data_IF_028710442239
#
_entry.id   IF_028710442239
#
_cell.length_a   1.000
_cell.length_b   1.000
_cell.length_c   1.000
_cell.angle_alpha   90.00
_cell.angle_beta   90.00
_cell.angle_gamma   90.00
#
_symmetry.space_group_name_H-M   'P 1'
#
loop_
_entity.id
_entity.type
_entity.pdbx_description
1 polymer ?
#
# COMPACT_ATOMS: atom_id res chain seq x y z
N UNK A 1 -21.86 38.87 -22.21
CA UNK A 1 -22.06 38.87 -21.17
C UNK A 1 -20.96 38.02 -20.50
N UNK A 2 -19.83 38.86 -20.71
CA UNK A 2 -18.78 38.41 -19.84
C UNK A 2 -18.94 37.58 -18.22
N UNK A 3 -18.64 36.23 -17.89
CA UNK A 3 -18.79 36.34 -16.58
C UNK A 3 -17.14 35.40 -16.36
N UNK A 4 -16.82 36.26 -16.14
CA UNK A 4 -14.78 36.09 -15.64
C UNK A 4 -15.40 35.16 -14.20
N UNK A 5 -15.51 33.86 -13.90
CA UNK A 5 -15.44 33.44 -12.83
C UNK A 5 -13.79 33.48 -12.07
N UNK A 6 -13.71 34.52 -11.05
CA UNK A 6 -12.50 34.61 -9.90
C UNK A 6 -12.23 33.15 -9.59
N UNK A 7 -11.80 32.13 -9.76
CA UNK A 7 -11.74 30.37 -9.12
C UNK A 7 -10.34 31.07 -8.33
N UNK A 8 -11.04 31.12 -6.76
CA UNK A 8 -10.26 31.18 -5.28
C UNK A 8 -9.60 29.48 -5.20
N UNK A 9 -8.51 29.14 -6.04
CA UNK A 9 -7.61 28.24 -5.74
C UNK A 9 -6.75 28.97 -4.37
N UNK A 10 -6.83 29.93 -4.24
CA UNK A 10 -5.80 30.42 -2.48
C UNK A 10 -6.09 30.26 -1.56
N UNK A 11 -7.22 29.60 -1.05
CA UNK A 11 -7.23 29.18 0.59
C UNK A 11 -6.51 27.68 0.51
N UNK A 12 -6.80 26.72 -0.24
CA UNK A 12 -6.74 25.41 0.18
C UNK A 12 -4.90 25.33 0.36
N UNK A 13 -4.26 25.90 -0.50
CA UNK A 13 -2.40 25.99 -0.55
C UNK A 13 -1.77 26.64 0.74
N UNK A 14 -2.91 26.94 1.35
CA UNK A 14 -2.43 28.07 3.05
C UNK A 14 -1.76 26.36 4.18
N UNK A 15 -2.87 25.79 3.99
CA UNK A 15 -2.70 24.16 5.12
C UNK A 15 -1.55 23.40 4.57
N UNK A 16 -1.66 23.13 3.28
CA UNK A 16 -1.02 22.42 3.39
C UNK A 16 0.43 22.64 3.43
N UNK A 17 0.81 23.41 2.92
CA UNK A 17 2.62 24.28 3.28
C UNK A 17 3.31 24.22 4.57
N UNK A 18 2.76 24.37 6.00
CA UNK A 18 3.30 24.06 7.08
C UNK A 18 3.48 22.85 6.95
N UNK A 19 1.86 21.65 6.82
CA UNK A 19 2.25 20.73 7.28
C UNK A 19 3.47 19.93 6.55
N UNK A 20 3.67 19.68 5.13
CA UNK A 20 5.10 19.64 4.32
C UNK A 20 6.63 20.04 5.09
N UNK A 21 6.69 21.52 5.63
CA UNK A 21 7.82 22.00 5.31
C UNK A 21 7.82 21.13 7.04
N UNK A 22 6.93 20.89 8.42
CA UNK A 22 7.04 20.14 9.46
C UNK A 22 7.54 18.60 9.17
N UNK A 23 7.27 18.53 8.38
CA UNK A 23 7.51 16.54 8.39
C UNK A 23 8.97 16.71 7.56
N UNK A 24 9.24 17.74 6.63
CA UNK A 24 10.50 17.76 6.25
C UNK A 24 11.58 18.05 7.29
N UNK A 25 11.40 19.02 8.25
CA UNK A 25 12.11 19.60 9.68
C UNK A 25 12.16 18.22 10.44
N UNK A 26 11.37 17.42 10.62
CA UNK A 26 11.26 15.96 11.36
C UNK A 26 12.70 15.10 10.66
N UNK A 27 12.63 14.92 9.53
CA UNK A 27 13.86 14.40 8.72
C UNK A 27 15.32 15.00 8.99
N UNK A 28 15.62 16.24 9.36
CA UNK A 28 16.98 16.15 9.93
C UNK A 28 17.55 16.33 11.09
N UNK A 29 16.66 15.56 12.10
CA UNK A 29 16.98 14.99 13.34
C UNK A 29 17.73 13.51 13.69
N UNK A 30 17.92 12.86 12.46
CA UNK A 30 17.77 11.41 12.60
C UNK A 30 19.25 11.46 12.08
N UNK A 31 19.93 11.07 13.36
CA UNK A 31 21.31 11.16 13.31
C UNK A 31 21.50 9.28 13.24
N UNK A 32 22.11 8.81 12.31
CA UNK A 32 22.46 7.65 12.28
C UNK A 32 23.21 7.31 13.78
N UNK A 33 22.71 6.26 14.31
CA UNK A 33 23.59 5.63 15.64
C UNK A 33 24.55 4.78 15.07
N UNK A 34 25.85 4.98 14.66
CA UNK A 34 26.96 4.19 14.36
C UNK A 34 26.75 3.03 14.89
N UNK A 35 26.52 2.09 13.98
CA UNK A 35 26.69 1.03 14.23
C UNK A 35 27.52 0.58 14.54
N UNK A 36 28.17 0.03 16.40
CA UNK A 36 28.60 -0.05 16.76
C UNK A 36 29.38 -1.63 16.49
N UNK A 37 30.14 -2.09 15.66
CA UNK A 37 30.85 -3.27 15.52
C UNK A 37 31.24 -3.84 16.04
N UNK A 38 30.41 -4.78 17.01
CA UNK A 38 30.81 -5.71 18.15
C UNK A 38 31.73 -6.11 17.84
N UNK A 39 32.81 -6.74 18.90
CA UNK A 39 34.10 -7.45 18.50
C UNK A 39 33.41 -9.08 18.32
N UNK A 40 33.69 -9.42 17.52
CA UNK A 40 33.20 -10.87 17.11
C UNK A 40 33.75 -11.84 18.27
N UNK A 41 32.79 -12.36 19.20
CA UNK A 41 32.81 -13.58 20.38
C UNK A 41 33.53 -14.43 19.89
N UNK A 42 34.53 -15.02 19.65
CA UNK A 42 34.58 -16.12 19.49
C UNK A 42 35.66 -17.25 20.69
N UNK A 43 34.94 -18.07 20.81
CA UNK A 43 36.14 -19.15 22.31
C UNK A 43 35.64 -20.64 21.99
N UNK A 44 36.84 -21.23 22.21
CA UNK A 44 37.10 -22.66 22.20
C UNK A 44 37.28 -23.29 23.64
N UNK A 45 36.74 -24.48 24.35
CA UNK A 45 37.29 -24.77 25.38
C UNK A 45 37.13 -26.31 24.68
N UNK A 46 38.25 -26.74 25.07
CA UNK A 46 38.53 -28.53 25.34
C UNK A 46 38.16 -28.95 26.98
N UNK A 47 37.49 -30.09 26.78
CA UNK A 47 36.67 -30.49 28.00
C UNK A 47 35.89 -32.12 27.60
N UNK A 48 36.87 -33.12 28.57
CA UNK A 48 36.21 -34.24 27.87
C UNK A 48 36.15 -35.09 26.60
N UNK A 49 37.28 -34.52 26.43
CA UNK A 49 37.39 -35.25 25.07
C UNK A 49 36.67 -34.21 23.83
N UNK A 50 36.38 -33.38 23.84
CA UNK A 50 35.19 -32.75 23.54
C UNK A 50 35.63 -31.08 23.26
N UNK A 51 35.32 -30.44 22.43
CA UNK A 51 35.45 -29.23 21.56
C UNK A 51 34.20 -28.36 22.02
N UNK A 52 34.05 -27.72 22.79
CA UNK A 52 33.44 -26.30 22.89
C UNK A 52 33.31 -25.74 22.45
N UNK A 53 32.53 -25.30 21.00
CA UNK A 53 32.64 -23.53 20.39
C UNK A 53 31.80 -22.61 20.97
N UNK A 54 31.87 -21.22 21.21
CA UNK A 54 31.09 -20.33 21.30
C UNK A 54 31.42 -19.00 20.91
N UNK A 55 30.05 -18.50 20.55
CA UNK A 55 30.16 -16.75 19.65
C UNK A 55 29.59 -16.10 20.66
N UNK A 56 28.76 -16.61 21.48
CA UNK A 56 28.23 -15.26 22.97
C UNK A 56 28.80 -15.40 23.84
N UNK A 57 28.61 -14.75 24.60
CA UNK A 57 29.48 -14.33 26.06
C UNK A 57 28.83 -15.13 26.72
N UNK A 58 27.27 -14.80 26.60
CA UNK A 58 26.08 -15.11 27.62
C UNK A 58 26.27 -16.77 27.19
N UNK A 59 26.33 -17.23 26.40
CA UNK A 59 25.99 -19.02 26.15
C UNK A 59 27.19 -19.42 26.79
N UNK A 60 28.86 -18.82 26.36
CA UNK A 60 29.89 -19.11 27.18
C UNK A 60 29.99 -18.97 28.97
N UNK A 61 29.23 -17.76 29.10
CA UNK A 61 29.33 -17.84 30.93
C UNK A 61 28.06 -19.39 31.76
N UNK A 62 26.95 -19.33 30.72
CA UNK A 62 26.02 -20.57 31.04
C UNK A 62 26.23 -21.93 31.11
N UNK A 63 27.23 -21.73 30.11
CA UNK A 63 27.79 -23.44 30.20
C UNK A 63 28.89 -23.74 31.10
N UNK A 64 29.98 -22.60 31.05
CA UNK A 64 30.86 -22.55 32.56
C UNK A 64 30.71 -22.66 33.50
N UNK A 65 29.02 -22.39 34.32
CA UNK A 65 28.05 -22.61 35.14
C UNK A 65 27.82 -23.75 35.20
N UNK A 66 26.96 -24.48 34.47
CA UNK A 66 25.86 -25.35 34.58
C UNK A 66 26.51 -26.82 33.97
N UNK A 67 27.74 -26.17 32.95
CA UNK A 67 28.34 -27.99 32.52
C UNK A 67 27.32 -28.14 30.98
N UNK A 68 26.43 -27.44 31.07
CA UNK A 68 24.89 -27.96 29.73
C UNK A 68 25.09 -26.70 28.81
N UNK A 69 25.13 -27.22 27.64
CA UNK A 69 25.10 -26.68 26.10
C UNK A 69 23.66 -25.98 26.17
N UNK A 70 23.25 -26.72 26.37
CA UNK A 70 21.73 -26.65 25.36
C UNK A 70 21.34 -27.39 24.50
N UNK A 71 20.89 -26.84 23.38
CA UNK A 71 20.73 -26.79 21.70
C UNK A 71 21.76 -26.06 20.98
N UNK A 72 22.48 -27.54 20.59
CA UNK A 72 23.92 -27.51 20.08
C UNK A 72 23.76 -28.04 18.57
N UNK A 73 25.14 -28.02 18.26
CA UNK A 73 25.65 -29.01 16.83
C UNK A 73 26.62 -29.59 17.09
N UNK A 74 26.29 -30.73 17.10
CA UNK A 74 27.62 -31.53 17.16
C UNK A 74 27.88 -32.34 16.29
N UNK A 75 29.53 -32.55 15.85
CA UNK A 75 30.02 -33.02 14.58
C UNK A 75 31.12 -34.09 15.56
N UNK A 76 31.17 -35.24 15.25
CA UNK A 76 31.77 -36.35 16.11
C UNK A 76 32.97 -36.34 14.69
N UNK A 77 34.15 -36.70 15.16
CA UNK A 77 35.70 -36.54 14.77
C UNK A 77 35.98 -35.25 13.87
N UNK A 78 35.61 -34.43 14.15
CA UNK A 78 35.81 -33.14 13.34
C UNK A 78 36.97 -32.05 14.31
N UNK A 79 37.84 -32.77 15.33
CA UNK A 79 38.56 -32.07 16.46
C UNK A 79 40.16 -32.14 15.50
N UNK A 80 40.67 -31.50 16.04
CA UNK A 80 42.31 -31.85 15.37
C UNK A 80 42.89 -33.17 15.05
N UNK A 81 42.18 -33.66 16.59
CA UNK A 81 43.23 -35.12 17.03
C UNK A 81 41.89 -36.09 17.23
N UNK A 82 40.70 -35.98 16.13
CA UNK A 82 39.39 -36.92 16.46
C UNK A 82 38.74 -36.64 17.02
N UNK A 83 38.37 -35.18 18.24
CA UNK A 83 37.49 -34.83 18.72
C UNK A 83 36.17 -34.70 18.65
N UNK A 84 34.89 -34.97 19.09
CA UNK A 84 33.53 -34.40 18.98
C UNK A 84 33.57 -32.36 18.93
N UNK A 85 32.96 -31.97 18.18
CA UNK A 85 33.14 -30.44 18.12
C UNK A 85 31.62 -30.04 18.81
N UNK A 86 31.38 -29.89 19.63
CA UNK A 86 30.13 -28.81 19.78
C UNK A 86 29.90 -27.72 19.64
N UNK A 87 29.12 -26.86 19.17
CA UNK A 87 28.89 -25.54 18.85
C UNK A 87 27.76 -25.38 18.86
N UNK A 88 27.53 -23.94 19.82
CA UNK A 88 26.10 -23.68 20.03
C UNK A 88 25.36 -23.13 19.04
N UNK A 89 25.38 -22.66 17.81
CA UNK A 89 24.66 -22.45 17.27
C UNK A 89 25.94 -22.69 15.27
N UNK A 90 25.14 -22.62 14.11
CA UNK A 90 26.17 -22.73 12.95
C UNK A 90 27.01 -21.89 12.90
N UNK A 91 27.06 -20.31 13.36
CA UNK A 91 27.69 -19.59 13.06
C UNK A 91 28.86 -19.86 14.05
N UNK A 92 29.03 -20.16 14.96
CA UNK A 92 29.75 -20.57 16.01
C UNK A 92 30.97 -21.88 15.47
N UNK A 93 29.95 -23.07 14.94
CA UNK A 93 30.44 -24.15 13.77
C UNK A 93 31.21 -23.45 13.02
N UNK A 94 30.96 -22.71 12.12
CA UNK A 94 30.78 -21.98 10.32
C UNK A 94 32.84 -21.23 11.44
N UNK A 95 32.91 -20.39 12.01
CA UNK A 95 34.06 -19.96 12.56
C UNK A 95 35.22 -20.94 13.05
N UNK A 96 34.61 -21.88 13.76
CA UNK A 96 35.44 -22.95 13.62
C UNK A 96 35.74 -23.53 12.73
N UNK A 97 35.47 -24.65 12.13
CA UNK A 97 35.58 -24.99 10.68
C UNK A 97 37.08 -24.11 9.85
N UNK A 98 36.39 -22.73 9.55
CA UNK A 98 36.97 -21.40 9.13
C UNK A 98 38.62 -21.39 9.62
N UNK A 99 38.50 -21.26 11.41
CA UNK A 99 39.90 -21.21 12.29
C UNK A 99 40.71 -22.18 11.83
N UNK A 100 40.00 -23.51 11.59
CA UNK A 100 41.10 -24.50 11.69
C UNK A 100 41.14 -25.44 10.34
N UNK A 101 40.47 -24.35 9.15
CA UNK A 101 40.78 -24.69 7.61
C UNK A 101 40.41 -26.18 7.30
N UNK A 102 39.01 -26.29 7.72
CA UNK A 102 38.37 -27.66 7.57
C UNK A 102 37.21 -27.71 6.85
N UNK A 103 36.99 -28.60 6.01
CA UNK A 103 35.52 -28.21 5.10
C UNK A 103 34.66 -27.36 5.42
N UNK A 104 33.65 -26.54 5.07
CA UNK A 104 32.58 -26.40 5.14
C UNK A 104 31.55 -27.87 5.72
N UNK A 105 30.72 -27.40 6.53
CA UNK A 105 29.68 -28.38 7.41
C UNK A 105 28.72 -28.55 5.55
N UNK A 106 28.63 -29.56 5.61
CA UNK A 106 27.73 -30.40 4.41
C UNK A 106 25.93 -30.34 5.09
N UNK A 107 25.40 -29.13 5.09
CA UNK A 107 24.04 -28.53 5.84
C UNK A 107 23.14 -29.64 4.80
N UNK A 108 22.17 -30.34 5.48
CA UNK A 108 21.29 -30.70 4.30
C UNK A 108 20.63 -29.85 3.77
N UNK A 109 20.74 -29.90 2.37
CA UNK A 109 19.80 -28.47 1.13
C UNK A 109 18.46 -29.04 1.78
N UNK A 110 18.33 -27.74 2.03
CA UNK A 110 16.48 -27.66 2.22
C UNK A 110 16.05 -28.22 1.00
N UNK A 111 14.98 -29.56 0.97
CA UNK A 111 14.53 -29.94 -0.05
C UNK A 111 13.99 -29.07 -0.62
N UNK A 112 14.43 -29.03 -2.16
CA UNK A 112 13.77 -27.98 -3.09
C UNK A 112 12.31 -27.65 -2.63
N UNK A 113 11.98 -26.41 -2.52
CA UNK A 113 10.62 -26.30 -1.98
C UNK A 113 10.10 -26.19 -3.85
N UNK A 114 8.74 -27.29 -3.54
CA UNK A 114 8.45 -27.03 -5.39
C UNK A 114 8.23 -25.85 -5.55
N UNK A 115 9.05 -25.90 -7.13
CA UNK A 115 9.06 -24.97 -7.75
C UNK A 115 7.82 -23.82 -7.59
N UNK A 116 7.16 -22.61 -7.52
CA UNK A 116 6.06 -22.02 -7.22
C UNK A 116 5.79 -22.48 -8.67
N UNK A 117 4.11 -22.74 -8.43
CA UNK A 117 3.20 -22.90 -9.81
C UNK A 117 3.42 -21.41 -10.68
N UNK A 118 3.98 -21.76 -12.06
CA UNK A 118 4.22 -20.99 -12.81
C UNK A 118 2.91 -20.15 -12.99
N UNK A 119 3.37 -19.01 -12.65
CA UNK A 119 1.65 -17.71 -13.13
C UNK A 119 1.85 -17.32 -14.34
N UNK A 120 2.49 -17.77 -14.91
CA UNK A 120 3.46 -17.60 -16.54
C UNK A 120 3.39 -18.69 -17.16
N UNK A 121 2.38 -18.31 -18.27
CA UNK A 121 1.89 -19.67 -19.52
C UNK A 121 2.61 -19.11 -20.84
N UNK A 122 3.31 -19.54 -21.17
CA UNK A 122 4.08 -19.14 -22.94
C UNK A 122 2.21 -20.03 -23.70
N UNK A 123 2.71 -18.98 -24.31
CA UNK A 123 1.40 -19.30 -25.71
C UNK A 123 2.00 -18.44 -27.15
N UNK A 124 2.79 -19.76 -27.95
CA UNK A 124 3.31 -19.25 -29.18
C UNK A 124 4.49 -18.23 -28.49
N UNK A 125 4.42 -17.59 -29.29
CA UNK A 125 5.71 -16.10 -28.60
C UNK A 125 5.30 -15.20 -27.93
N UNK A 126 4.35 -15.22 -27.19
CA UNK A 126 3.59 -14.65 -26.01
C UNK A 126 3.93 -15.29 -24.77
N UNK A 127 3.14 -14.82 -23.77
CA UNK A 127 2.92 -15.12 -22.56
C UNK A 127 2.18 -14.55 -21.81
N UNK A 128 1.34 -15.37 -20.88
CA UNK A 128 0.00 -14.93 -19.99
C UNK A 128 0.43 -14.98 -18.69
N UNK A 129 0.05 -13.74 -17.89
CA UNK A 129 0.18 -14.02 -16.57
C UNK A 129 -1.04 -14.01 -16.00
N UNK A 130 -1.41 -14.78 -15.08
CA UNK A 130 -2.47 -14.59 -13.97
C UNK A 130 -2.14 -14.33 -12.57
N UNK A 131 -2.93 -13.34 -11.95
CA UNK A 131 -3.36 -13.25 -10.52
C UNK A 131 -4.30 -12.61 -10.16
N UNK A 132 -4.07 -12.94 -9.09
CA UNK A 132 -5.93 -12.74 -7.75
C UNK A 132 -5.51 -12.14 -6.61
N UNK A 133 -6.63 -11.76 -5.97
CA UNK A 133 -6.58 -11.17 -4.93
C UNK A 133 -7.75 -11.20 -3.74
N UNK A 134 -7.97 -12.14 -3.10
CA UNK A 134 -8.85 -11.96 -2.07
C UNK A 134 -8.99 -11.15 -1.17
N UNK A 135 -9.72 -11.23 -0.56
CA UNK A 135 -10.31 -10.11 0.88
C UNK A 135 -11.22 -10.13 1.26
N UNK A 136 -11.39 -10.83 2.37
CA UNK A 136 -12.57 -11.31 3.19
C UNK A 136 -12.46 -10.30 4.92
N UNK A 137 -13.67 -9.57 5.09
CA UNK A 137 -13.67 -9.22 6.27
C UNK A 137 -14.55 -9.58 6.80
N UNK A 138 -14.46 -9.18 8.31
CA UNK A 138 -15.52 -8.89 9.53
C UNK A 138 -15.44 -7.42 10.11
N UNK A 139 -16.40 -6.02 10.20
CA UNK A 139 -16.52 -5.39 9.97
C UNK A 139 -17.32 -5.08 11.28
N UNK A 140 -16.65 -4.68 12.52
CA UNK A 140 -17.85 -4.44 13.62
C UNK A 140 -18.00 -2.78 13.39
N UNK A 141 -19.57 -2.19 13.80
CA UNK A 141 -19.30 -0.97 13.56
C UNK A 141 -20.31 -0.59 14.53
N UNK A 142 -19.97 0.82 15.64
CA UNK A 142 -20.86 0.86 16.57
C UNK A 142 -21.97 2.55 16.20
N UNK A 143 -21.86 2.98 14.98
CA UNK A 143 -22.87 3.81 14.63
C UNK A 143 -24.07 3.78 15.04
N UNK A 144 -24.78 4.71 15.22
CA UNK A 144 -25.86 5.23 15.88
C UNK A 144 -26.81 4.74 14.18
N UNK A 145 -28.37 4.12 14.23
CA UNK A 145 -29.14 3.41 13.20
C UNK A 145 -29.51 4.87 12.76
N UNK A 146 -29.68 5.58 13.32
CA UNK A 146 -30.30 6.70 12.41
C UNK A 146 -29.84 7.77 11.41
N UNK A 147 -28.50 7.43 11.23
CA UNK A 147 -27.22 7.96 10.60
C UNK A 147 -27.13 7.39 9.20
N UNK A 148 -27.51 6.26 8.36
CA UNK A 148 -27.91 5.27 7.37
C UNK A 148 -26.52 5.10 7.30
N UNK A 149 -25.66 4.88 6.18
CA UNK A 149 -24.78 4.17 5.95
C UNK A 149 -23.24 4.95 6.59
N UNK A 150 -22.22 3.87 7.15
CA UNK A 150 -21.38 4.55 7.99
C UNK A 150 -20.18 4.51 7.25
N UNK A 151 -18.69 4.61 7.41
CA UNK A 151 -17.63 5.59 6.68
C UNK A 151 -17.45 4.45 5.40
N UNK A 152 -17.65 2.77 6.28
CA UNK A 152 -17.26 1.62 5.30
C UNK A 152 -18.48 0.93 4.81
N UNK A 153 -19.45 1.65 4.44
CA UNK A 153 -21.07 1.60 3.48
C UNK A 153 -21.53 0.43 4.77
N UNK A 154 -21.58 0.09 5.72
CA UNK A 154 -22.01 -0.79 6.31
C UNK A 154 -23.49 0.20 6.83
N UNK A 155 -24.87 -1.12 6.95
CA UNK A 155 -25.82 -0.60 7.61
C UNK A 155 -25.38 -0.08 9.05
N UNK A 156 -25.95 1.11 9.31
CA UNK A 156 -25.32 1.64 11.21
C UNK A 156 -25.76 0.63 11.80
N UNK A 157 -24.96 0.31 12.93
CA UNK A 157 -24.88 -0.35 14.20
C UNK A 157 -24.58 -1.93 13.63
N UNK A 158 -24.17 -2.18 13.05
CA UNK A 158 -24.23 -3.49 12.18
C UNK A 158 -22.59 -4.25 12.16
N UNK A 159 -22.74 -5.43 12.74
CA UNK A 159 -21.62 -6.61 12.69
C UNK A 159 -21.85 -7.13 11.44
N UNK A 160 -20.82 -7.56 10.73
CA UNK A 160 -21.12 -7.65 8.68
C UNK A 160 -19.62 -8.73 8.28
N UNK A 161 -19.86 -9.88 8.35
CA UNK A 161 -18.89 -10.59 7.16
C UNK A 161 -19.12 -10.31 5.79
N UNK A 162 -18.15 -9.91 5.13
CA UNK A 162 -17.83 -9.07 3.33
C UNK A 162 -16.94 -9.71 3.41
N UNK A 163 -16.73 -9.92 1.55
CA UNK A 163 -16.12 -10.27 0.65
C UNK A 163 -15.85 -8.80 0.15
N UNK A 164 -14.37 -8.30 -0.02
CA UNK A 164 -14.03 -7.07 0.15
C UNK A 164 -13.71 -6.71 -1.38
N UNK A 165 -13.00 -7.74 -1.96
CA UNK A 165 -12.27 -7.91 -2.97
C UNK A 165 -12.23 -9.44 -3.67
N UNK A 166 -12.74 -9.26 -4.93
CA UNK A 166 -12.39 -11.19 -5.43
C UNK A 166 -11.47 -10.61 -6.81
N UNK A 167 -10.68 -9.96 -7.22
CA UNK A 167 -9.90 -9.76 -8.27
C UNK A 167 -9.13 -10.62 -8.89
N UNK A 168 -9.73 -11.19 -9.84
CA UNK A 168 -8.58 -11.85 -11.05
C UNK A 168 -8.33 -11.17 -12.07
N UNK A 169 -7.25 -10.99 -12.35
CA UNK A 169 -6.32 -10.57 -13.15
C UNK A 169 -5.56 -11.40 -14.61
N UNK A 170 -6.17 -11.00 -15.46
CA UNK A 170 -5.41 -11.88 -16.64
C UNK A 170 -4.26 -10.68 -17.50
N UNK A 171 -3.28 -10.91 -17.47
CA UNK A 171 -2.34 -9.97 -18.20
C UNK A 171 -1.70 -10.77 -19.23
N UNK A 172 -0.93 -10.43 -20.02
CA UNK A 172 0.23 -10.53 -21.37
C UNK A 172 0.44 -10.14 -22.16
N UNK A 173 1.96 -10.33 -23.11
CA UNK A 173 2.36 -9.96 -24.19
C UNK A 173 1.80 -10.86 -25.61
N UNK A 174 1.37 -10.47 -26.48
CA UNK A 174 1.15 -11.05 -27.66
C UNK A 174 2.25 -10.48 -28.41
N UNK A 175 2.81 -10.15 -28.70
CA UNK A 175 4.14 -9.42 -29.24
C UNK A 175 5.41 -8.79 -28.30
N UNK A 176 6.65 -8.23 -28.57
CA UNK A 176 7.46 -7.93 -27.97
C UNK A 176 7.24 -6.47 -27.53
N UNK A 177 6.19 -6.00 -27.80
CA UNK A 177 5.54 -4.76 -27.89
C UNK A 177 4.21 -3.94 -27.47
N UNK A 178 3.59 -5.51 -27.67
CA UNK A 178 1.66 -5.52 -27.48
C UNK A 178 1.74 -6.52 -26.52
N UNK A 179 0.68 -6.30 -25.59
CA UNK A 179 0.33 -6.83 -24.49
C UNK A 179 -1.16 -6.23 -24.34
N UNK A 180 -1.85 -6.80 -23.34
CA UNK A 180 -3.02 -6.57 -22.56
C UNK A 180 -3.74 -6.82 -21.18
N UNK A 181 -4.13 -6.32 -20.45
CA UNK A 181 -4.94 -6.51 -19.38
C UNK A 181 -6.24 -6.67 -19.51
N UNK A 182 -6.54 -7.22 -18.23
CA UNK A 182 -8.02 -7.73 -17.93
C UNK A 182 -7.99 -7.74 -16.48
N UNK A 183 -8.63 -7.18 -15.86
CA UNK A 183 -9.24 -7.52 -14.57
C UNK A 183 -10.50 -7.32 -13.89
N UNK A 184 -11.30 -8.38 -13.03
CA UNK A 184 -12.98 -8.12 -12.69
C UNK A 184 -12.56 -8.62 -11.56
N UNK A 185 -13.16 -8.02 -10.93
CA UNK A 185 -13.90 -7.88 -9.26
C UNK A 185 -15.13 -8.59 -9.08
N UNK A 186 -15.74 -10.01 -8.78
CA UNK A 186 -16.90 -9.96 -9.33
C UNK A 186 -17.55 -9.60 -7.53
N UNK A 187 -16.50 -9.11 -6.56
CA UNK A 187 -17.06 -9.06 -5.10
C UNK A 187 -17.99 -7.63 -5.27
N UNK A 188 -17.90 -7.20 -6.50
CA UNK A 188 -18.63 -5.82 -6.98
C UNK A 188 -20.20 -6.19 -6.74
N UNK A 189 -20.54 -7.07 -7.27
CA UNK A 189 -21.99 -7.43 -7.93
C UNK A 189 -22.56 -7.77 -6.65
N UNK A 190 -21.93 -8.09 -4.93
CA UNK A 190 -22.45 -7.63 -3.99
C UNK A 190 -22.97 -5.98 -3.72
N UNK A 191 -24.62 -5.81 -3.12
CA UNK A 191 -24.68 -5.28 -2.62
C UNK A 191 -24.38 -4.62 -1.49
N UNK A 192 -23.64 -3.19 -0.86
CA UNK A 192 -23.70 -2.90 0.02
C UNK A 192 -24.85 -1.96 0.24
N UNK A 193 -25.25 -1.17 -0.32
CA UNK A 193 -26.75 -0.40 -0.42
C UNK A 193 -27.43 -0.65 -1.33
N UNK A 194 -29.19 -0.38 -1.24
CA UNK A 194 -30.10 -0.23 -2.71
C UNK A 194 -29.11 0.43 -3.50
N UNK A 195 -29.34 -0.58 -4.90
CA UNK A 195 -28.16 0.47 -6.14
C UNK A 195 -26.96 0.07 -6.25
N UNK A 196 -26.68 -1.23 -5.70
CA UNK A 196 -25.55 -2.00 -5.90
C UNK A 196 -24.60 -1.53 -7.65
N UNK A 197 -23.40 -1.45 -7.34
CA UNK A 197 -22.57 -1.12 -8.52
C UNK A 197 -22.01 -2.80 -9.29
N UNK A 198 -22.65 -3.11 -11.01
CA UNK A 198 -22.68 -4.27 -10.91
C UNK A 198 -21.45 -4.14 -11.99
N UNK A 199 -20.42 -3.15 -11.90
CA UNK A 199 -19.38 -2.71 -12.96
C UNK A 199 -18.02 -3.77 -12.30
N UNK A 200 -18.37 -5.24 -12.58
CA UNK A 200 -17.29 -5.65 -12.33
C UNK A 200 -16.00 -6.31 -13.14
N UNK A 201 -16.08 -5.29 -14.55
CA UNK A 201 -14.70 -4.60 -14.97
C UNK A 201 -14.30 -3.90 -14.45
N UNK A 202 -13.19 -4.02 -13.69
CA UNK A 202 -12.32 -2.88 -13.59
C UNK A 202 -11.15 -2.50 -14.25
N UNK A 203 -10.06 -3.09 -14.85
CA UNK A 203 -9.34 -2.66 -15.91
C UNK A 203 -9.58 -3.60 -17.64
N UNK A 204 -9.51 -2.77 -18.38
CA UNK A 204 -9.52 -3.92 -19.37
C UNK A 204 -8.41 -3.08 -20.50
N UNK A 205 -7.68 -3.16 -20.85
CA UNK A 205 -6.70 -1.93 -22.14
C UNK A 205 -5.62 -3.03 -22.91
N UNK A 206 -5.41 -2.49 -23.90
CA UNK A 206 -4.03 -2.47 -24.84
C UNK A 206 -2.99 -2.02 -24.95
N UNK A 207 -1.81 -2.60 -24.72
CA UNK A 207 -0.85 -2.04 -24.00
C UNK A 207 0.38 -2.14 -24.60
N UNK A 208 1.21 -0.88 -25.02
CA UNK A 208 2.38 -0.97 -25.80
C UNK A 208 3.32 -0.44 -25.25
N UNK A 209 4.47 -1.42 -24.89
CA UNK A 209 5.64 -0.90 -24.86
C UNK A 209 7.11 -1.30 -25.74
N UNK A 210 6.78 -0.95 -26.81
CA UNK A 210 7.70 -1.34 -27.70
C UNK A 210 9.10 -0.08 -27.76
N UNK A 211 8.58 1.39 -26.93
CA UNK A 211 9.89 2.41 -26.36
C UNK A 211 10.25 1.87 -24.72
N UNK A 212 11.49 1.59 -24.76
CA UNK A 212 11.86 1.06 -23.87
C UNK A 212 11.73 2.24 -22.07
N UNK A 213 11.21 1.85 -21.12
CA UNK A 213 10.64 2.55 -20.24
C UNK A 213 9.32 3.54 -20.41
N UNK A 214 8.94 3.26 -21.61
CA UNK A 214 7.64 3.75 -21.88
C UNK A 214 6.05 2.71 -22.13
N UNK A 215 5.25 2.98 -21.15
CA UNK A 215 3.78 1.98 -21.81
C UNK A 215 2.76 3.49 -22.30
N UNK A 216 1.97 2.97 -22.81
CA UNK A 216 1.02 3.14 -23.73
C UNK A 216 -0.02 2.50 -23.72
N UNK A 217 -1.30 2.77 -23.89
CA UNK A 217 -2.33 2.68 -23.19
C UNK A 217 -4.08 2.63 -24.06
N UNK A 218 -4.65 1.50 -24.48
CA UNK A 218 -5.67 2.21 -24.49
C UNK A 218 -6.80 1.40 -24.53
N UNK A 219 -8.06 1.64 -22.98
CA UNK A 219 -9.21 0.84 -22.60
C UNK A 219 -9.41 1.60 -21.60
N UNK A 220 -10.39 0.53 -20.40
CA UNK A 220 -10.57 1.41 -19.43
C UNK A 220 -9.13 0.80 -18.03
N UNK A 221 -8.67 2.10 -17.47
CA UNK A 221 -7.10 1.92 -16.50
C UNK A 221 -7.47 3.11 -15.73
N UNK A 222 -7.28 3.36 -14.26
CA UNK A 222 -7.29 3.86 -13.30
C UNK A 222 -6.50 4.84 -13.34
N UNK A 223 -7.18 6.21 -13.48
CA UNK A 223 -6.53 7.86 -13.86
C UNK A 223 -5.24 7.99 -12.54
N UNK A 224 -4.24 8.57 -13.07
CA UNK A 224 -2.79 8.77 -12.35
C UNK A 224 -3.26 10.20 -11.74
N UNK A 225 -4.14 9.79 -10.56
CA UNK A 225 -4.32 11.30 -9.64
C UNK A 225 -3.74 10.56 -8.92
N UNK A 226 -4.48 9.91 -7.60
CA UNK A 226 -3.24 9.72 -6.25
C UNK A 226 -2.19 8.98 -6.34
N UNK A 227 -1.36 8.78 -5.42
CA UNK A 227 -0.87 7.72 -5.36
C UNK A 227 -1.13 6.63 -4.52
N UNK A 228 -2.60 6.67 -3.59
CA UNK A 228 -2.42 5.26 -2.97
C UNK A 228 -3.39 4.66 -3.81
N UNK A 229 -4.48 5.56 -4.52
CA UNK A 229 -5.17 4.89 -5.66
C UNK A 229 -5.12 4.28 -6.63
N UNK A 230 -3.17 4.69 -7.44
CA UNK A 230 -2.51 3.72 -8.51
C UNK A 230 -2.30 2.03 -7.81
N UNK A 231 -1.92 2.31 -5.71
CA UNK A 231 -1.67 1.00 -5.74
C UNK A 231 -2.68 -0.06 -6.08
N UNK A 232 -1.78 -1.50 -5.99
CA UNK A 232 -2.41 -2.25 -5.70
C UNK A 232 -3.28 -2.41 -4.42
N UNK A 233 -4.67 -3.36 -5.01
CA UNK A 233 -5.39 -3.27 -3.40
C UNK A 233 -4.83 -4.41 -2.95
N UNK A 234 -3.62 -5.13 -3.00
CA UNK A 234 -2.92 -6.00 -2.19
C UNK A 234 -2.14 -5.25 -1.81
N UNK A 235 -1.14 -4.40 -1.94
CA UNK A 235 -0.59 -3.27 -1.01
C UNK A 235 -0.35 -2.17 -0.66
N UNK A 236 -2.06 -2.07 0.18
CA UNK A 236 -2.71 -1.05 0.56
C UNK A 236 -2.11 -1.29 1.63
N UNK A 237 -1.74 -0.04 3.00
CA UNK A 237 -0.65 -0.08 4.03
C UNK A 237 -2.33 -0.38 4.98
N UNK A 238 -3.21 -0.16 4.91
CA UNK A 238 -4.63 -0.23 5.72
C UNK A 238 -5.53 -1.27 5.28
N UNK A 239 -6.50 -1.82 5.44
CA UNK A 239 -7.74 -2.44 5.03
C UNK A 239 -8.28 -1.94 3.92
N UNK A 240 -8.46 -0.53 4.67
CA UNK A 240 -9.29 0.23 3.00
C UNK A 240 -8.25 1.49 2.96
N UNK A 241 -8.37 2.20 1.73
CA UNK A 241 -7.50 3.19 1.08
C UNK A 241 -8.77 4.49 2.21
N UNK A 242 -7.48 6.04 2.02
CA UNK A 242 -7.80 6.90 2.68
C UNK A 242 -9.28 7.55 1.65
N UNK A 243 -9.87 8.40 2.72
CA UNK A 243 -11.03 9.07 2.44
C UNK A 243 -10.74 10.03 0.92
N UNK A 244 -9.97 10.50 1.44
CA UNK A 244 -9.38 11.46 0.07
C UNK A 244 -8.94 10.72 -1.16
N UNK A 245 -8.30 9.77 -1.14
CA UNK A 245 -7.89 8.91 -2.07
C UNK A 245 -8.92 8.23 -2.80
N UNK A 246 -10.28 7.93 -2.14
CA UNK A 246 -11.24 7.07 -2.49
C UNK A 246 -12.31 8.45 -3.49
N UNK A 247 -12.50 9.70 -2.91
CA UNK A 247 -13.15 10.47 -3.54
C UNK A 247 -12.71 11.05 -4.62
N UNK A 248 -11.27 11.54 -4.81
CA UNK A 248 -10.31 12.39 -5.44
C UNK A 248 -9.66 11.65 -6.35
N UNK A 249 -9.56 9.98 -6.63
CA UNK A 249 -8.47 9.47 -7.32
C UNK A 249 -8.38 8.21 -7.38
N UNK A 250 -9.49 7.48 -7.01
CA UNK A 250 -9.68 5.94 -7.16
C UNK A 250 -10.22 5.35 -8.24
N UNK A 251 -10.24 6.07 -9.00
CA UNK A 251 -11.42 5.87 -10.30
C UNK A 251 -10.61 5.63 -11.42
N UNK A 252 -11.30 4.67 -12.32
CA UNK A 252 -11.00 4.00 -13.33
C UNK A 252 -11.92 4.70 -14.82
N UNK A 253 -11.31 4.94 -16.08
CA UNK A 253 -12.04 5.72 -17.42
C UNK A 253 -11.85 4.87 -18.48
N UNK A 254 -12.73 5.04 -19.27
CA UNK A 254 -11.87 4.54 -20.57
C UNK A 254 -11.09 5.46 -21.94
N UNK A 255 -10.26 5.70 -21.94
CA UNK A 255 -9.54 6.37 -23.11
C UNK A 255 -8.23 6.05 -23.08
N UNK A 256 -7.17 7.11 -23.04
CA UNK A 256 -5.84 6.71 -23.58
C UNK A 256 -5.03 7.09 -22.51
N UNK A 257 -3.80 6.33 -22.22
CA UNK A 257 -2.88 6.17 -20.76
C UNK A 257 -1.62 6.21 -21.53
N UNK A 258 -0.86 7.08 -20.77
CA UNK A 258 0.99 6.61 -20.79
C UNK A 258 1.23 6.79 -19.60
N UNK A 259 2.53 5.89 -19.83
CA UNK A 259 3.44 5.86 -18.43
C UNK A 259 4.84 5.95 -18.86
N UNK A 260 5.60 6.80 -18.41
CA UNK A 260 7.08 7.08 -18.84
C UNK A 260 8.00 7.01 -17.41
N UNK A 261 9.50 6.13 -17.60
CA UNK A 261 10.09 6.27 -16.45
C UNK A 261 11.23 7.02 -17.53
N UNK A 262 11.83 8.52 -16.51
CA UNK A 262 13.09 9.29 -17.44
C UNK A 262 14.28 9.03 -16.30
N UNK A 263 14.76 8.03 -16.62
CA UNK A 263 16.19 7.84 -15.82
C UNK A 263 15.42 6.90 -14.57
N UNK A 264 16.57 6.70 -13.70
CA UNK A 264 16.05 6.36 -12.43
C UNK A 264 15.07 6.95 -11.46
N UNK A 265 15.20 8.56 -11.85
CA UNK A 265 14.59 9.55 -10.28
C UNK A 265 13.20 10.17 -10.86
N UNK A 266 13.13 10.21 -11.91
CA UNK A 266 11.18 10.73 -12.50
C UNK A 266 11.02 9.63 -13.57
N UNK A 267 9.52 9.77 -13.19
CA UNK A 267 8.52 8.82 -13.39
C UNK A 267 7.40 10.02 -13.98
N UNK A 268 6.46 9.35 -14.75
CA UNK A 268 5.57 10.59 -15.25
C UNK A 268 4.33 9.50 -16.09
N UNK A 269 3.06 9.88 -15.87
CA UNK A 269 1.45 9.49 -15.98
C UNK A 269 1.06 10.17 -16.59
N UNK A 270 0.18 10.38 -17.72
CA UNK A 270 -1.10 11.08 -18.46
C UNK A 270 -1.89 10.46 -19.06
N UNK A 271 -3.41 10.67 -18.85
CA UNK A 271 -4.67 10.00 -19.54
C UNK A 271 -5.02 11.27 -20.11
N UNK A 272 -5.98 10.84 -21.11
CA UNK A 272 -7.15 11.57 -21.55
C UNK A 272 -8.40 10.39 -22.09
N UNK A 273 -9.28 10.96 -21.28
CA UNK A 273 -10.58 9.62 -21.22
C UNK A 273 -11.81 10.71 -21.41
N UNK A 274 -12.63 9.46 -21.00
CA UNK A 274 -14.34 10.27 -21.11
C UNK A 274 -14.80 11.12 -20.31
N UNK A 275 -14.34 10.80 -18.99
CA UNK A 275 -14.60 11.63 -18.06
C UNK A 275 -15.79 10.72 -17.24
N UNK A 276 -16.27 9.64 -17.68
CA UNK A 276 -17.06 9.23 -17.11
C UNK A 276 -17.19 7.85 -16.62
N UNK A 277 -17.59 7.27 -15.01
CA UNK A 277 -17.63 6.70 -14.42
C UNK A 277 -16.99 5.33 -15.75
N UNK A 278 -16.39 4.23 -14.25
CA UNK A 278 -16.01 2.82 -15.42
C UNK A 278 -17.24 1.75 -15.38
N UNK A 279 -16.77 1.45 -16.86
CA UNK A 279 -17.96 0.54 -17.21
C UNK A 279 -19.11 1.61 -18.07
N UNK A 280 -18.42 2.65 -18.77
CA UNK A 280 -19.14 3.46 -19.66
C UNK A 280 -18.42 3.99 -20.51
N UNK A 281 -19.01 3.32 -21.93
CA UNK A 281 -18.48 3.71 -22.99
C UNK A 281 -18.40 4.40 -23.84
N UNK A 282 -19.44 5.41 -23.23
CA UNK A 282 -20.06 6.79 -24.00
C UNK A 282 -19.81 7.68 -23.55
N UNK A 283 -19.09 9.07 -24.16
CA UNK A 283 -19.02 10.55 -23.66
C UNK A 283 -20.08 11.51 -23.88
N UNK A 284 -21.07 11.34 -22.96
CA UNK A 284 -22.34 11.82 -22.94
C UNK A 284 -22.19 13.35 -23.37
N UNK A 285 -20.57 14.31 -23.45
CA UNK A 285 -20.96 16.05 -23.34
C UNK A 285 -19.72 16.30 -24.06
N UNK A 286 -18.86 15.34 -24.97
CA UNK A 286 -18.02 15.82 -25.93
C UNK A 286 -16.69 16.65 -25.56
N UNK A 287 -16.82 16.83 -24.28
CA UNK A 287 -15.39 17.12 -23.23
C UNK A 287 -14.91 15.92 -22.83
N UNK A 288 -13.40 15.69 -22.58
CA UNK A 288 -12.46 15.32 -22.36
C UNK A 288 -12.15 15.48 -21.08
N UNK A 289 -11.64 14.17 -19.95
CA UNK A 289 -10.62 14.82 -18.75
C UNK A 289 -9.72 14.20 -18.91
N UNK A 290 -8.49 15.24 -19.05
CA UNK A 290 -7.14 15.18 -18.86
C UNK A 290 -6.76 14.92 -17.44
N UNK A 291 -5.47 14.16 -16.94
CA UNK A 291 -4.65 14.28 -15.90
C UNK A 291 -3.62 13.40 -16.40
N UNK A 292 -2.28 14.82 -15.09
CA UNK A 292 -1.19 13.95 -15.70
C UNK A 292 -0.56 13.85 -13.75
N UNK A 293 0.35 13.29 -13.66
CA UNK A 293 0.84 12.78 -12.43
C UNK A 293 2.64 12.59 -12.87
N UNK A 294 3.62 13.51 -12.28
CA UNK A 294 4.93 13.62 -12.27
C UNK A 294 5.59 13.13 -10.50
N UNK A 295 6.46 12.18 -10.80
CA UNK A 295 6.77 11.76 -9.36
C UNK A 295 8.35 11.74 -9.70
N UNK A 296 8.65 12.35 -8.13
CA UNK A 296 10.42 12.77 -7.93
C UNK A 296 10.83 11.56 -7.52
N UNK A 297 12.00 10.62 -7.72
CA UNK A 297 12.82 9.86 -6.77
C UNK A 297 13.98 9.99 -6.44
N UNK A 298 14.39 10.86 -5.08
CA UNK A 298 15.64 11.64 -5.27
C UNK A 298 16.23 10.11 -4.31
N UNK A 299 15.97 9.41 -3.56
CA UNK A 299 16.71 8.42 -3.10
C UNK A 299 15.83 6.91 -3.25
N UNK A 300 16.01 6.20 -2.80
CA UNK A 300 15.56 4.69 -3.20
C UNK A 300 14.59 4.43 -1.76
N UNK A 301 13.59 4.21 -2.16
CA UNK A 301 11.97 4.34 -1.39
C UNK A 301 11.24 5.37 -0.81
N UNK A 302 11.74 6.63 -1.10
CA UNK A 302 11.73 7.78 -1.66
C UNK A 302 10.56 7.94 -2.46
N UNK A 303 9.57 8.96 -2.45
CA UNK A 303 8.60 9.60 -3.41
C UNK A 303 7.98 10.70 -2.92
N UNK A 304 8.38 11.79 -4.27
CA UNK A 304 7.47 12.98 -3.72
C UNK A 304 6.85 13.17 -5.57
N UNK A 305 5.87 13.30 -5.21
CA UNK A 305 4.77 13.28 -6.75
C UNK A 305 3.65 14.83 -6.57
N UNK A 306 3.63 15.00 -7.38
CA UNK A 306 1.84 16.17 -7.47
C UNK A 306 1.44 15.67 -9.00
N UNK A 307 0.02 15.49 -9.06
CA UNK A 307 -0.76 15.25 -10.12
C UNK A 307 -1.87 16.42 -10.33
N UNK A 308 -2.83 16.36 -11.34
CA UNK A 308 -4.00 17.46 -11.71
C UNK A 308 -4.71 16.27 -12.82
N UNK A 309 -5.54 17.04 -12.67
CA UNK A 309 -6.77 16.66 -13.68
C UNK A 309 -7.70 17.34 -13.81
N UNK A 310 -8.23 18.05 -14.80
CA UNK A 310 -9.57 18.91 -15.60
C UNK A 310 -9.76 18.36 -16.78
N UNK A 311 -11.23 18.28 -16.41
CA UNK A 311 -12.25 17.84 -17.88
C UNK A 311 -13.71 18.49 -17.20
N UNK A 312 -14.70 17.81 -17.26
CA UNK A 312 -16.25 17.67 -17.15
C UNK A 312 -16.67 16.29 -17.34
N UNK A 313 -17.44 15.90 -16.84
CA UNK A 313 -18.56 14.72 -16.22
C UNK A 313 -19.81 14.84 -16.82
N UNK A 314 -20.55 13.93 -17.28
CA UNK A 314 -22.17 13.79 -17.43
C UNK A 314 -22.55 14.95 -18.69
N UNK A 315 -23.61 14.34 -19.06
CA UNK A 315 -24.20 14.97 -20.62
C UNK A 315 -24.33 16.86 -20.18
N UNK A 316 -24.22 17.14 -18.60
CA UNK A 316 -24.82 18.55 -18.42
C UNK A 316 -23.11 19.18 -18.20
N UNK A 317 -22.10 18.72 -18.50
CA UNK A 317 -20.66 19.54 -18.52
C UNK A 317 -20.06 19.76 -17.34
N UNK A 318 -20.49 18.82 -16.03
CA UNK A 318 -20.34 19.04 -14.73
C UNK A 318 -18.79 18.99 -14.56
N UNK A 319 -18.19 20.26 -13.96
CA UNK A 319 -16.72 20.43 -13.97
C UNK A 319 -16.59 19.26 -12.92
N UNK A 320 -14.90 18.69 -13.39
CA UNK A 320 -14.36 18.32 -12.62
C UNK A 320 -12.78 18.22 -12.85
N UNK A 321 -12.38 19.00 -11.41
CA UNK A 321 -10.77 19.67 -11.28
C UNK A 321 -10.26 18.89 -10.09
N UNK A 322 -9.22 18.50 -10.16
CA UNK A 322 -8.48 17.56 -9.64
C UNK A 322 -6.81 18.26 -9.17
N UNK A 323 -6.46 17.96 -8.46
CA UNK A 323 -5.64 18.81 -7.50
C UNK A 323 -4.88 17.57 -6.38
N UNK A 324 -2.98 17.18 -6.98
CA UNK A 324 -2.97 16.02 -5.35
C UNK A 324 -1.40 16.37 -5.47
N UNK A 325 -0.89 16.43 -3.88
CA UNK A 325 0.34 16.25 -3.79
C UNK A 325 0.92 14.76 -2.73
N UNK A 326 1.83 14.08 -3.52
CA UNK A 326 1.85 13.19 -2.40
C UNK A 326 3.45 13.29 -1.98
N UNK A 327 3.68 12.28 -0.96
CA UNK A 327 5.23 11.94 -0.16
C UNK A 327 4.95 10.24 -0.04
N UNK A 328 5.50 9.60 -0.15
CA UNK A 328 6.00 8.21 -0.33
C UNK A 328 7.07 7.74 0.56
N UNK A 329 7.55 7.39 1.52
CA UNK A 329 8.32 6.19 1.73
C UNK A 329 8.68 5.03 2.38
N UNK A 330 9.17 4.54 1.41
CA UNK A 330 9.13 2.90 2.00
C UNK A 330 10.24 2.70 3.08
N UNK A 331 9.64 1.76 3.83
CA UNK A 331 11.18 1.15 5.21
C UNK A 331 11.95 0.63 4.15
N UNK A 332 13.49 0.71 5.02
CA UNK A 332 14.19 -0.48 4.39
C UNK A 332 14.39 -1.43 5.64
N UNK A 333 15.33 -2.49 5.48
CA UNK A 333 15.82 -3.15 6.06
C UNK A 333 16.29 -2.53 7.36
N UNK A 334 16.92 -1.76 7.95
CA UNK A 334 17.77 -0.76 8.84
C UNK A 334 17.20 -0.03 9.77
N UNK A 335 15.87 0.79 8.58
CA UNK A 335 14.58 1.15 9.33
C UNK A 335 13.10 1.02 8.70
N UNK A 336 12.85 0.38 8.70
CA UNK A 336 10.96 -0.60 8.66
C UNK A 336 10.30 0.01 9.20
N UNK A 337 10.37 1.34 8.86
CA UNK A 337 9.56 2.73 8.83
C UNK A 337 8.32 2.68 7.39
N UNK A 338 7.47 2.75 7.25
CA UNK A 338 6.91 3.06 6.00
C UNK A 338 6.02 4.84 6.59
N UNK A 339 6.06 5.66 6.00
CA UNK A 339 5.74 7.13 5.91
C UNK A 339 4.55 7.29 4.39
N UNK A 340 3.73 7.54 4.97
CA UNK A 340 2.87 8.18 3.95
C UNK A 340 1.84 9.75 3.61
N UNK A 341 2.10 10.38 3.06
CA UNK A 341 1.58 11.70 3.10
C UNK A 341 0.34 11.51 1.65
N UNK A 342 -0.61 12.15 1.06
CA UNK A 342 -1.45 12.71 0.30
C UNK A 342 -2.17 13.84 0.99
N UNK A 343 -1.85 14.70 0.16
CA UNK A 343 -2.90 16.10 0.02
C UNK A 343 -4.41 16.09 -1.32
N UNK A 344 -5.15 16.53 -1.30
CA UNK A 344 -5.95 16.27 -2.72
C UNK A 344 -7.07 17.05 -2.44
N UNK A 345 -7.22 17.94 -3.40
CA UNK A 345 -8.22 18.83 -3.87
C UNK A 345 -9.03 18.93 -5.01
N UNK A 346 -10.56 18.60 -4.90
CA UNK A 346 -11.13 18.47 -6.10
C UNK A 346 -12.39 19.56 -6.30
N UNK A 347 -12.97 19.95 -7.59
CA UNK A 347 -14.27 20.76 -8.01
C UNK A 347 -14.81 19.69 -8.59
N UNK A 348 -16.27 19.92 -8.20
CA UNK A 348 -17.03 18.59 -8.57
C UNK A 348 -18.74 19.31 -8.92
N UNK A 349 -18.81 19.39 -10.31
CA UNK A 349 -19.89 20.34 -10.43
C UNK A 349 -20.93 19.59 -10.21
N UNK A 350 -21.76 20.55 -9.90
CA UNK A 350 -23.53 19.74 -9.42
C UNK A 350 -24.60 19.49 -10.77
N UNK A 351 -24.18 20.24 -11.76
CA UNK A 351 -25.10 20.27 -13.24
C UNK A 351 -25.71 21.78 -13.42
N UNK A 352 -26.84 22.40 -14.05
CA UNK A 352 -27.81 23.23 -14.30
C UNK A 352 -27.93 23.92 -13.33
N UNK A 353 -27.35 25.39 -13.36
CA UNK A 353 -28.13 26.14 -12.18
C UNK A 353 -27.52 25.93 -10.71
N UNK A 354 -26.62 24.97 -10.08
CA UNK A 354 -26.26 24.49 -9.13
C UNK A 354 -24.90 24.78 -8.62
N UNK A 355 -24.79 25.25 -7.66
CA UNK A 355 -23.32 25.80 -7.26
C UNK A 355 -22.03 24.37 -7.62
N UNK A 356 -20.92 24.84 -7.90
CA UNK A 356 -19.86 23.51 -7.83
C UNK A 356 -19.76 23.22 -6.41
N UNK A 357 -19.21 21.99 -5.94
CA UNK A 357 -19.19 21.54 -4.79
C UNK A 357 -17.05 21.65 -4.27
N UNK A 358 -16.27 22.48 -4.24
CA UNK A 358 -14.98 22.04 -3.70
C UNK A 358 -14.51 21.17 -2.62
N UNK A 359 -13.68 20.58 -2.80
CA UNK A 359 -13.44 19.49 -1.44
C UNK A 359 -12.20 18.98 -1.38
N UNK A 360 -11.85 19.14 -0.26
CA UNK A 360 -10.12 19.26 0.02
C UNK A 360 -10.07 18.23 1.27
N UNK A 361 -8.75 17.40 1.35
CA UNK A 361 -8.59 16.69 3.00
C UNK A 361 -6.97 16.02 2.06
N UNK A 362 -6.51 15.51 3.36
CA UNK A 362 -5.42 15.02 3.51
C UNK A 362 -5.71 13.87 4.22
N UNK A 363 -4.06 12.79 4.37
CA UNK A 363 -3.94 11.99 5.29
C UNK A 363 -2.38 11.97 5.22
N UNK A 364 -1.94 11.65 6.52
CA UNK A 364 -0.38 10.86 7.18
C UNK A 364 -0.76 10.13 7.87
N UNK A 365 0.05 8.57 7.57
CA UNK A 365 0.35 7.37 7.95
C UNK A 365 1.82 7.26 8.26
N UNK A 366 1.91 6.56 9.53
CA UNK A 366 3.33 6.07 9.81
C UNK A 366 2.89 4.14 10.12
N UNK A 367 4.25 3.56 9.49
CA UNK A 367 3.56 1.98 10.11
C UNK A 367 5.61 1.84 10.33
N UNK A 368 5.44 0.29 11.06
CA UNK A 368 6.66 0.37 11.87
C UNK A 368 6.70 -1.53 11.72
N UNK A 369 7.32 -2.26 11.17
CA UNK A 369 7.25 -3.58 10.79
C UNK A 369 8.63 -3.80 11.87
N UNK A 370 8.15 -4.85 12.53
CA UNK A 370 8.87 -5.51 13.67
C UNK A 370 8.84 -6.73 13.86
N UNK A 371 10.00 -8.10 14.23
CA UNK A 371 9.56 -9.16 14.14
C UNK A 371 9.80 -9.71 13.03
N UNK A 372 9.97 -8.74 11.50
CA UNK A 372 9.74 -9.02 10.32
C UNK A 372 7.91 -9.44 9.80
N UNK A 373 7.12 -9.61 10.37
CA UNK A 373 6.03 -10.33 10.28
C UNK A 373 5.03 -9.75 10.62
N UNK A 374 5.42 -8.69 11.53
CA UNK A 374 4.22 -8.10 12.34
C UNK A 374 4.63 -6.69 11.89
N UNK A 375 3.35 -5.29 11.69
CA UNK A 375 3.43 -3.98 11.21
C UNK A 375 2.50 -3.51 12.51
N UNK A 376 2.95 -2.82 13.15
CA UNK A 376 1.84 -1.80 13.94
C UNK A 376 1.60 -0.07 12.52
N UNK A 377 0.33 0.35 13.03
CA UNK A 377 0.56 1.59 11.98
C UNK A 377 -0.54 2.51 12.75
N UNK A 378 -0.37 3.82 11.95
CA UNK A 378 -1.52 4.49 12.47
C UNK A 378 -1.44 5.82 11.37
N UNK A 379 -2.94 6.26 11.32
CA UNK A 379 -3.16 7.37 9.54
C UNK A 379 -4.47 8.11 10.67
N UNK A 380 -3.47 9.46 10.15
CA UNK A 380 -4.63 10.33 10.74
C UNK A 380 -5.25 11.10 9.00
N UNK A 381 -6.70 10.99 9.26
CA UNK A 381 -7.41 11.80 7.82
C UNK A 381 -8.43 13.11 8.37
N UNK A 382 -8.38 13.86 7.36
CA UNK A 382 -8.98 14.99 7.69
C UNK A 382 -9.76 15.23 6.34
N UNK A 383 -10.95 15.44 5.48
CA UNK A 383 -11.84 15.35 4.60
C UNK A 383 -12.56 16.73 5.04
N UNK A 384 -12.76 17.87 4.09
CA UNK A 384 -13.81 18.81 3.92
C UNK A 384 -14.70 18.50 2.77
N UNK A 385 -15.72 18.16 3.19
CA UNK A 385 -16.54 17.95 2.21
C UNK A 385 -17.39 18.85 0.70
N UNK A 386 -17.25 19.79 1.69
CA UNK A 386 -17.32 21.28 0.97
C UNK A 386 -16.78 22.38 1.71
N UNK A 387 -15.52 22.89 1.08
CA UNK A 387 -14.80 23.75 1.81
C UNK A 387 -15.79 24.77 1.62
N UNK A 388 -16.93 25.28 1.45
CA UNK A 388 -17.55 26.68 0.82
C UNK A 388 -18.78 26.48 2.18
N UNK A 389 -18.61 25.51 2.83
CA UNK A 389 -19.95 25.15 4.07
C UNK A 389 -18.90 24.52 5.17
N UNK A 390 -19.28 25.59 6.38
CA UNK A 390 -18.83 25.27 7.72
C UNK A 390 -19.59 23.95 8.37
N UNK A 391 -18.55 23.34 9.40
CA UNK A 391 -18.90 22.13 10.05
C UNK A 391 -19.44 21.09 9.42
N UNK A 392 -18.74 20.42 8.31
CA UNK A 392 -19.03 19.38 7.48
C UNK A 392 -17.42 18.43 7.27
N UNK A 393 -16.55 18.67 8.23
CA UNK A 393 -15.46 17.92 8.69
C UNK A 393 -15.18 16.76 8.50
N UNK A 394 -15.11 15.38 8.12
CA UNK A 394 -14.78 14.58 8.18
C UNK A 394 -13.28 14.12 8.95
N UNK A 395 -13.29 13.76 10.05
CA UNK A 395 -12.16 13.13 10.79
C UNK A 395 -11.69 11.97 11.22
N UNK A 396 -10.89 11.26 10.65
CA UNK A 396 -10.74 9.52 10.88
C UNK A 396 -9.39 9.74 11.48
N UNK A 397 -8.98 8.88 12.57
CA UNK A 397 -7.74 8.43 12.89
C UNK A 397 -7.81 6.80 13.09
N UNK A 398 -7.07 6.01 12.05
CA UNK A 398 -7.04 4.45 11.89
C UNK A 398 -5.54 4.11 12.83
N UNK A 399 -5.57 3.10 13.53
CA UNK A 399 -4.80 2.43 14.53
C UNK A 399 -4.53 0.73 14.05
N UNK A 400 -3.55 0.31 13.10
CA UNK A 400 -3.76 -1.03 12.60
C UNK A 400 -2.31 -1.89 13.43
N UNK A 401 -3.08 -3.13 13.54
CA UNK A 401 -1.72 -4.36 13.75
C UNK A 401 -2.15 -5.44 12.43
N UNK A 402 -1.47 -5.40 12.41
CA UNK A 402 -0.63 -6.14 10.98
C UNK A 402 0.15 -7.87 11.47
N UNK A 403 -0.20 -8.70 10.91
CA UNK A 403 0.43 -10.25 10.48
C UNK A 403 0.89 -10.41 9.43
N UNK A 404 1.52 -10.34 8.88
CA UNK A 404 2.36 -10.42 7.44
C UNK A 404 2.91 -11.68 7.28
N UNK A 405 2.40 -12.45 6.71
CA UNK A 405 2.79 -14.01 6.90
C UNK A 405 3.19 -14.54 5.69
N UNK A 406 2.67 -14.12 4.61
CA UNK A 406 4.14 -14.20 3.59
C UNK A 406 3.65 -12.53 2.72
N UNK A 407 3.99 -11.21 3.74
CA UNK A 407 4.27 -10.16 2.88
C UNK A 407 2.88 -9.60 2.47
N UNK A 408 2.73 -9.39 1.66
CA UNK A 408 1.62 -8.64 0.71
C UNK A 408 0.36 -9.47 0.18
N UNK A 409 1.16 -10.32 0.08
CA UNK A 409 0.42 -11.81 -0.49
C UNK A 409 -0.34 -12.76 0.40
N UNK A 410 0.26 -13.06 1.86
CA UNK A 410 -0.54 -13.51 2.42
C UNK A 410 -0.33 -12.39 3.72
N UNK A 411 -1.85 -11.71 4.26
CA UNK A 411 -1.30 -11.42 5.74
C UNK A 411 -3.47 -11.12 6.39
N UNK A 412 -2.92 -10.78 7.50
CA UNK A 412 -4.17 -10.35 8.30
C UNK A 412 -4.02 -9.39 9.10
N UNK A 413 -5.12 -8.06 8.73
CA UNK A 413 -5.10 -6.86 9.20
C UNK A 413 -6.11 -6.76 10.26
N UNK A 414 -5.89 -6.07 11.36
CA UNK A 414 -7.14 -5.50 12.04
C UNK A 414 -6.95 -3.87 12.83
N UNK A 415 -8.06 -3.29 11.76
CA UNK A 415 -7.68 -1.90 11.86
C UNK A 415 -8.93 -1.64 13.09
N UNK A 416 -9.18 -0.67 13.66
CA UNK A 416 -9.77 0.37 13.99
C UNK A 416 -9.35 1.69 13.70
N UNK A 417 -10.95 2.39 13.70
CA UNK A 417 -11.11 3.65 13.11
C UNK A 417 -12.09 4.18 13.85
N UNK A 418 -11.80 5.34 14.66
CA UNK A 418 -12.57 6.48 15.20
C UNK A 418 -12.81 7.67 13.96
N UNK A 419 -13.99 7.82 14.08
CA UNK A 419 -14.62 8.74 13.11
C UNK A 419 -15.10 9.46 13.58
N UNK A 420 -15.65 11.36 13.36
CA UNK A 420 -15.78 12.56 13.64
C UNK A 420 -15.94 12.90 12.67
N UNK A 421 -17.64 12.75 12.00
CA UNK A 421 -18.37 14.06 11.06
C UNK A 421 -19.00 15.20 12.05
N UNK A 422 -18.17 16.52 11.51
CA UNK A 422 -19.55 17.61 12.43
C UNK A 422 -20.45 17.93 11.14
N UNK A 423 -21.48 18.60 11.77
CA UNK A 423 -22.63 18.99 11.38
C UNK A 423 -23.43 17.42 11.33
N UNK A 424 -23.22 16.66 11.33
CA UNK A 424 -24.21 15.72 11.29
C UNK A 424 -25.32 15.33 12.67
N UNK A 425 -26.17 15.76 12.68
CA UNK A 425 -26.97 15.65 14.10
C UNK A 425 -27.53 14.27 14.06
N UNK A 426 -27.39 13.73 15.27
CA UNK A 426 -27.76 12.48 15.88
C UNK A 426 -28.24 13.00 17.18
N UNK A 427 -29.46 12.04 17.30
CA UNK A 427 -30.12 12.44 18.92
C UNK A 427 -30.10 14.28 19.59
N UNK A 428 -29.89 14.80 18.47
CA UNK A 428 -29.76 16.26 18.76
C UNK A 428 -28.53 16.59 18.91
N UNK A 429 -26.96 15.94 18.84
CA UNK A 429 -26.34 15.87 18.85
C UNK A 429 -25.52 16.32 17.86
N UNK A 430 -24.84 17.69 17.70
CA UNK A 430 -24.32 18.43 16.30
C UNK A 430 -22.79 17.44 15.63
N UNK A 431 -22.40 16.64 16.06
CA UNK A 431 -21.31 15.70 15.71
C UNK A 431 -21.72 14.25 15.85
N UNK A 432 -21.42 13.45 15.21
CA UNK A 432 -21.28 12.07 15.16
C UNK A 432 -20.14 11.48 15.70
N UNK A 433 -19.71 10.75 16.26
CA UNK A 433 -18.45 10.44 16.84
C UNK A 433 -19.03 8.72 16.72
N UNK A 434 -18.20 7.71 16.17
CA UNK A 434 -18.39 6.21 16.18
C UNK A 434 -17.33 5.42 15.63
N UNK A 435 -17.45 4.00 16.50
CA UNK A 435 -16.19 3.38 15.93
C UNK A 435 -16.11 2.57 14.76
N UNK A 436 -15.39 2.00 13.94
CA UNK A 436 -15.33 0.80 13.15
C UNK A 436 -14.05 -0.08 13.36
N UNK A 437 -14.12 -1.39 13.43
CA UNK A 437 -13.24 -2.55 13.44
C UNK A 437 -13.49 -3.16 12.32
N UNK A 438 -12.16 -3.61 11.69
CA UNK A 438 -12.32 -4.07 10.62
C UNK A 438 -11.12 -5.37 11.09
N UNK A 439 -11.52 -6.50 11.09
CA UNK A 439 -10.47 -7.48 10.74
C UNK A 439 -10.55 -8.01 9.30
N UNK A 440 -9.51 -8.62 8.41
CA UNK A 440 -9.27 -8.72 7.55
C UNK A 440 -7.89 -9.42 6.91
N UNK A 441 -8.80 -10.23 6.42
CA UNK A 441 -7.72 -11.29 5.85
C UNK A 441 -7.45 -11.60 4.22
N UNK A 442 -6.52 -10.91 3.60
CA UNK A 442 -5.48 -11.48 2.31
C UNK A 442 -5.22 -12.53 1.53
N UNK A 443 -5.49 -12.91 0.64
CA UNK A 443 -4.46 -13.77 -0.27
C UNK A 443 -4.18 -13.34 -1.85
N UNK A 444 -3.37 -13.16 -2.00
CA UNK A 444 -2.87 -12.71 -3.35
C UNK A 444 -1.83 -13.73 -4.31
N UNK A 445 -1.83 -13.66 -5.37
CA UNK A 445 -0.75 -14.06 -5.96
C UNK A 445 -0.32 -13.68 -7.53
#
# INVERSE_FOLDING_TARGET
MNITSNRRFGTSLRVALPALVTLAALFTQVVPAAAQVGSLYFKEVEKDGRIYVFNTPEKFKLWEASGDMGVSITLIGRGPNGETVVAENETALDLYLFKHGLDAFDRPTPKPTPAPLPTVLKVGDGELKFGMLLQAWYVADDSEPATGTSYLGNTTGSNTFRLRRAEFKLSGKITKSWGFELMVDPAKTQTFTAGGDDKILQDLAITYTGLKGHEFGIGQKKIAITEEGLRSSSELDFAERSRITRVVGDQRQVGLFYKGEFGEKFGAWASVTNGTPSNTNDNSNDTLFSAARVDFKPVKGMILGVSGGTGSTGADHRAADRLVAHFRWDGTETLPLWLRFEYGAATDGQGAGKEDIDRAGYYGSALYTFARQFRVGLRFEEYDQNTDVDNDMLRIVTAGFHYMIKGKNVNLKADWMGIEQEGRKVNNVLDEKYNQFVLAAQVAF
#
